data_IF_624962886448
#
_entry.id   IF_624962886448
#
_cell.length_a   1.000
_cell.length_b   1.000
_cell.length_c   1.000
_cell.angle_alpha   90.00
_cell.angle_beta   90.00
_cell.angle_gamma   90.00
#
_symmetry.space_group_name_H-M   'P 1'
#
loop_
_entity.id
_entity.type
_entity.pdbx_description
1 polymer ?
#
# COMPACT_ATOMS: atom_id res chain seq x y z
N UNK A 1 -12.10 -4.38 11.49
CA UNK A 1 -11.06 -4.49 12.54
C UNK A 1 -9.98 -3.22 12.68
N UNK A 2 -9.88 -2.63 14.18
CA UNK A 2 -9.48 -1.23 14.70
C UNK A 2 -8.03 -2.25 14.40
N UNK A 3 -6.61 -1.64 13.64
CA UNK A 3 -5.56 -1.83 14.10
C UNK A 3 -4.79 -0.81 14.98
N UNK A 4 -4.18 -1.53 15.80
CA UNK A 4 -4.03 -0.68 16.88
C UNK A 4 -2.74 0.52 16.85
N UNK A 5 -2.64 1.39 17.40
CA UNK A 5 -1.87 2.47 17.16
C UNK A 5 -0.59 1.92 17.46
N UNK A 6 0.84 1.80 17.25
CA UNK A 6 1.78 1.84 17.58
C UNK A 6 2.05 2.93 17.72
N UNK A 7 2.67 2.95 19.27
CA UNK A 7 2.95 5.00 19.46
C UNK A 7 3.96 5.62 19.32
N UNK A 8 4.96 4.43 18.09
CA UNK A 8 5.87 5.48 17.24
C UNK A 8 5.77 5.69 15.67
N UNK A 9 3.99 5.17 15.52
CA UNK A 9 3.91 5.23 14.06
C UNK A 9 3.33 6.55 13.69
N UNK A 10 3.82 7.53 13.05
CA UNK A 10 3.02 9.18 12.74
C UNK A 10 1.51 8.69 11.95
N UNK A 11 1.10 9.69 11.67
CA UNK A 11 -0.29 9.80 11.03
C UNK A 11 -0.44 9.32 9.71
N UNK A 12 1.01 9.86 9.65
CA UNK A 12 0.70 8.84 7.74
C UNK A 12 0.37 7.42 7.86
N UNK A 13 0.97 6.88 9.05
CA UNK A 13 0.42 5.43 8.90
C UNK A 13 -0.97 4.78 8.79
N UNK A 14 -1.73 5.71 9.25
CA UNK A 14 -3.11 5.51 8.63
C UNK A 14 -3.93 5.44 7.31
N UNK A 15 -2.77 6.20 6.54
CA UNK A 15 -3.11 6.02 4.89
C UNK A 15 -2.59 4.98 4.43
N UNK A 16 -2.01 3.48 5.30
CA UNK A 16 -1.19 2.04 4.22
C UNK A 16 -1.68 1.20 4.94
N UNK A 17 -2.46 0.17 3.77
CA UNK A 17 -2.18 -1.25 4.10
C UNK A 17 -1.10 -2.41 4.60
N UNK A 18 -0.93 -2.61 5.50
CA UNK A 18 0.49 -3.31 6.21
C UNK A 18 0.29 -4.71 5.17
N UNK A 19 1.22 -5.65 4.75
CA UNK A 19 1.38 -6.62 4.19
C UNK A 19 0.61 -7.58 5.40
N UNK A 20 -0.21 -8.52 4.77
CA UNK A 20 -0.70 -9.37 5.61
C UNK A 20 0.10 -10.58 6.89
N UNK A 21 1.23 -11.41 5.83
CA UNK A 21 2.76 -11.17 6.66
C UNK A 21 2.87 -11.29 7.37
N UNK A 22 3.10 -9.51 7.70
CA UNK A 22 3.38 -8.98 8.35
C UNK A 22 3.43 -9.31 10.45
N UNK A 23 1.94 -9.53 10.24
CA UNK A 23 1.92 -9.57 12.03
C UNK A 23 2.49 -11.12 12.38
N UNK A 24 2.96 -11.93 11.19
CA UNK A 24 3.48 -12.93 11.34
C UNK A 24 5.00 -13.03 11.49
N UNK A 25 5.74 -11.73 10.84
CA UNK A 25 7.30 -11.61 10.89
C UNK A 25 7.05 -12.62 9.27
N UNK A 26 7.02 -12.35 8.43
CA UNK A 26 6.82 -13.48 7.16
C UNK A 26 7.78 -12.68 6.73
N UNK A 27 8.94 -13.14 5.96
CA UNK A 27 10.41 -12.78 5.51
C UNK A 27 9.79 -12.53 3.88
N UNK A 28 8.98 -12.68 3.02
CA UNK A 28 8.15 -12.04 2.20
C UNK A 28 7.34 -10.66 2.50
N UNK A 29 7.04 -10.40 3.29
CA UNK A 29 6.35 -9.31 4.08
C UNK A 29 7.10 -7.70 4.26
N UNK A 30 8.46 -8.35 4.19
CA UNK A 30 9.66 -7.36 4.49
C UNK A 30 11.19 -7.31 3.53
N UNK A 31 11.39 -5.82 3.13
CA UNK A 31 12.38 -5.69 2.29
C UNK A 31 13.22 -4.80 3.43
N UNK A 32 14.73 -5.36 3.65
CA UNK A 32 15.53 -4.55 4.43
C UNK A 32 15.16 -4.44 5.58
N UNK A 33 14.72 -5.66 6.36
CA UNK A 33 13.92 -5.23 7.75
C UNK A 33 12.83 -4.21 8.23
N UNK A 34 12.15 -3.34 7.03
CA UNK A 34 11.10 -2.91 6.56
C UNK A 34 9.93 -3.35 6.00
N UNK A 35 8.79 -2.99 6.65
CA UNK A 35 7.35 -3.67 6.14
C UNK A 35 7.15 -3.33 4.96
N UNK A 36 6.46 -4.23 4.24
CA UNK A 36 5.89 -3.83 2.74
C UNK A 36 4.80 -3.33 3.16
N UNK A 37 4.41 -2.26 2.51
CA UNK A 37 3.10 -1.41 2.52
C UNK A 37 1.81 -1.25 1.42
N UNK A 38 1.43 -0.95 1.23
CA UNK A 38 0.05 -0.24 -0.02
C UNK A 38 -0.59 0.84 0.46
N UNK A 39 -0.68 2.01 -0.48
CA UNK A 39 -1.31 3.28 -0.05
C UNK A 39 -2.83 2.45 -0.16
N UNK A 40 -3.53 2.86 1.09
CA UNK A 40 -4.99 2.63 1.02
C UNK A 40 -6.01 2.44 0.13
N UNK A 41 -5.68 4.13 -0.62
CA UNK A 41 -6.33 4.32 -1.87
C UNK A 41 -6.22 3.76 -2.60
N UNK A 42 -5.00 3.50 -2.82
CA UNK A 42 -4.42 2.40 -4.52
C UNK A 42 -5.10 1.54 -4.33
N UNK A 43 -4.34 0.36 -2.76
CA UNK A 43 -5.29 -0.66 -3.13
C UNK A 43 -6.42 -1.17 -2.83
N UNK A 44 -7.71 -0.23 -2.69
CA UNK A 44 -8.96 0.04 -2.26
C UNK A 44 -9.61 -0.01 -4.29
N UNK A 45 -9.01 0.64 -4.76
CA UNK A 45 -8.99 1.30 -6.11
C UNK A 45 -8.30 0.01 -6.97
N UNK A 46 -7.26 -1.09 -6.84
CA UNK A 46 -7.21 -1.65 -7.37
C UNK A 46 -7.45 -3.47 -7.02
N UNK A 47 -8.34 -3.29 -5.55
CA UNK A 47 -8.78 -4.57 -5.60
C UNK A 47 -9.98 -4.45 -6.45
N UNK A 48 -10.81 -3.53 -6.23
CA UNK A 48 -12.16 -3.21 -7.08
C UNK A 48 -11.88 -3.21 -8.82
N UNK A 49 -11.00 -2.89 -9.07
CA UNK A 49 -10.57 -3.02 -10.54
C UNK A 49 -10.68 -4.50 -10.67
N UNK A 50 -9.58 -5.36 -9.69
CA UNK A 50 -9.08 -6.46 -10.22
C UNK A 50 -10.73 -7.25 -10.10
N UNK A 51 -11.67 -6.95 -9.14
CA UNK A 51 -12.46 -7.48 -9.14
C UNK A 51 -13.95 -7.55 -10.51
N UNK A 52 -13.82 -6.06 -10.80
CA UNK A 52 -14.91 -6.08 -11.73
C UNK A 52 -13.91 -6.90 -13.45
N UNK A 53 -12.57 -7.26 -13.10
CA UNK A 53 -11.84 -7.99 -14.43
C UNK A 53 -12.70 -9.14 -14.62
N UNK A 54 -12.39 -9.55 -13.12
CA UNK A 54 -12.81 -10.96 -12.98
C UNK A 54 -14.45 -11.30 -13.12
N UNK A 55 -15.38 -10.40 -12.10
CA UNK A 55 -16.47 -10.65 -13.28
C UNK A 55 -16.52 -10.27 -14.46
N UNK A 56 -16.09 -9.35 -15.59
CA UNK A 56 -16.24 -9.43 -16.83
C UNK A 56 -15.47 -10.88 -17.25
N UNK A 57 -14.32 -11.39 -16.83
CA UNK A 57 -13.94 -12.96 -16.94
C UNK A 57 -14.71 -14.01 -16.91
N UNK A 58 -15.25 -14.06 -16.02
CA UNK A 58 -16.93 -14.61 -16.15
C UNK A 58 -18.00 -14.51 -16.92
N UNK A 59 -18.38 -13.84 -16.83
CA UNK A 59 -19.13 -13.21 -17.80
C UNK A 59 -19.10 -13.50 -19.65
N UNK A 60 -17.14 -13.95 -19.50
CA UNK A 60 -16.64 -13.93 -21.29
C UNK A 60 -16.72 -15.66 -21.17
N UNK A 61 -16.71 -15.97 -19.89
CA UNK A 61 -16.68 -17.70 -20.04
C UNK A 61 -14.72 -18.19 -19.73
N UNK A 62 -13.92 -16.87 -19.63
CA UNK A 62 -12.55 -17.03 -19.48
C UNK A 62 -12.19 -17.53 -17.70
N UNK A 63 -13.43 -17.69 -16.81
CA UNK A 63 -12.72 -17.64 -15.86
C UNK A 63 -14.55 -18.52 -15.17
N UNK A 64 -14.44 -19.69 -14.29
CA UNK A 64 -15.15 -20.34 -13.77
C UNK A 64 -15.97 -19.51 -12.32
N UNK A 65 -15.02 -18.62 -11.53
CA UNK A 65 -15.67 -17.73 -10.68
C UNK A 65 -14.85 -16.57 -10.59
N UNK A 66 -15.51 -15.33 -9.98
CA UNK A 66 -14.31 -14.38 -9.14
C UNK A 66 -13.72 -14.66 -8.29
N UNK A 67 -12.25 -14.44 -8.33
CA UNK A 67 -11.11 -14.68 -7.17
C UNK A 67 -11.62 -13.90 -5.94
N UNK A 68 -11.01 -14.25 -4.73
CA UNK A 68 -11.88 -13.60 -3.25
C UNK A 68 -10.18 -12.63 -3.16
N UNK A 69 -10.45 -11.58 -2.42
CA UNK A 69 -10.63 -11.14 -2.08
C UNK A 69 -8.47 -10.95 -1.76
N UNK A 70 -8.37 -12.18 -1.01
CA UNK A 70 -7.41 -12.82 -0.39
C UNK A 70 -6.19 -13.23 -1.69
N UNK A 71 -7.01 -13.76 -2.56
CA UNK A 71 -6.57 -13.91 -3.64
C UNK A 71 -5.95 -12.81 -4.88
N UNK A 72 -6.97 -12.08 -4.65
CA UNK A 72 -6.26 -10.29 -5.71
C UNK A 72 -5.84 -9.84 -4.69
N UNK A 73 -5.52 -9.90 -3.28
CA UNK A 73 -4.40 -8.94 -2.18
C UNK A 73 -3.10 -9.57 -2.43
N UNK A 74 -2.96 -11.17 -2.65
CA UNK A 74 -1.96 -12.39 -3.03
C UNK A 74 -1.02 -11.39 -4.26
N UNK A 75 -1.66 -11.03 -5.23
CA UNK A 75 -1.19 -10.96 -6.47
C UNK A 75 -0.88 -9.35 -6.06
N UNK A 76 -1.19 -8.31 -5.79
CA UNK A 76 -0.33 -7.03 -5.41
C UNK A 76 0.70 -7.13 -4.56
N UNK A 77 0.90 -7.90 -3.60
CA UNK A 77 1.84 -8.49 -2.93
C UNK A 77 3.45 -8.81 -3.56
N UNK A 78 2.81 -9.81 -4.27
CA UNK A 78 3.54 -10.76 -5.02
C UNK A 78 5.07 -10.24 -5.98
N UNK A 79 4.44 -9.14 -6.23
CA UNK A 79 5.97 -8.33 -7.11
C UNK A 79 7.15 -7.97 -6.47
N UNK A 80 8.18 -8.51 -7.26
CA UNK A 80 9.55 -8.14 -6.32
C UNK A 80 9.77 -6.59 -6.56
N UNK A 81 11.14 -6.09 -5.57
CA UNK A 81 11.77 -5.15 -5.25
C UNK A 81 11.85 -4.71 -6.64
N UNK A 82 12.26 -5.26 -7.38
CA UNK A 82 13.04 -4.19 -8.63
C UNK A 82 11.57 -4.42 -10.01
N UNK A 83 10.72 -4.51 -9.39
CA UNK A 83 9.26 -4.68 -10.65
C UNK A 83 8.50 -2.94 -10.69
N UNK A 84 8.85 -2.82 -11.70
CA UNK A 84 8.52 -1.14 -11.74
C UNK A 84 7.25 -0.98 -11.66
N UNK A 85 6.42 -2.41 -11.91
CA UNK A 85 5.04 -2.12 -11.45
C UNK A 85 4.62 -2.37 -10.47
N UNK A 86 4.69 -2.99 -9.36
CA UNK A 86 5.33 -2.97 -8.15
C UNK A 86 4.40 -1.84 -7.06
N UNK A 87 3.24 -2.26 -6.65
CA UNK A 87 2.38 -0.93 -5.82
C UNK A 87 2.30 -1.19 -4.90
N UNK A 88 3.35 -2.14 -4.30
CA UNK A 88 4.28 -1.33 -2.40
C UNK A 88 4.93 -0.95 -2.53
N UNK A 89 5.22 -0.41 -1.15
CA UNK A 89 6.33 0.87 -0.70
C UNK A 89 6.88 0.15 0.28
N UNK A 90 8.10 0.40 0.87
CA UNK A 90 8.86 -0.24 2.13
C UNK A 90 8.73 0.69 2.74
N UNK A 91 8.67 0.84 4.04
CA UNK A 91 7.25 1.38 4.76
C UNK A 91 8.97 2.28 5.84
N UNK A 92 9.79 3.20 5.27
CA UNK A 92 10.35 4.52 5.45
C UNK A 92 9.96 5.40 5.44
N UNK A 93 9.56 6.52 6.60
CA UNK A 93 8.85 7.87 7.02
C UNK A 93 9.06 8.65 5.19
N UNK A 94 10.28 8.80 5.24
CA UNK A 94 10.82 9.41 3.95
C UNK A 94 9.82 9.02 2.69
N UNK A 95 9.77 7.76 2.35
CA UNK A 95 8.93 7.11 1.33
C UNK A 95 7.10 7.25 1.51
N UNK A 96 7.17 7.20 2.80
CA UNK A 96 5.56 6.91 2.81
C UNK A 96 4.94 8.52 2.56
N UNK A 97 5.67 9.60 3.43
CA UNK A 97 5.49 11.09 3.35
C UNK A 97 5.56 11.17 1.45
N UNK A 98 6.99 10.72 1.04
CA UNK A 98 7.13 11.35 -0.64
C UNK A 98 5.58 11.02 -1.41
N UNK A 99 5.34 9.44 -1.35
CA UNK A 99 4.12 8.67 -1.82
C UNK A 99 2.77 9.86 -1.67
N UNK A 100 2.41 9.86 -0.15
CA UNK A 100 1.44 10.86 0.13
C UNK A 100 1.17 12.10 -0.49
N UNK A 101 2.34 12.74 -0.47
CA UNK A 101 2.40 14.07 -0.84
C UNK A 101 2.26 14.27 -2.69
N UNK A 102 2.25 13.19 -3.43
CA UNK A 102 2.07 13.24 -4.50
C UNK A 102 0.96 12.10 -5.08
N UNK A 103 0.63 11.22 -4.02
CA UNK A 103 -0.77 10.24 -4.34
C UNK A 103 -1.70 11.49 -5.07
N UNK A 104 -2.50 11.76 -6.05
CA UNK A 104 -3.66 12.30 -6.52
C UNK A 104 -4.68 12.38 -5.70
N UNK A 105 -4.94 10.83 -5.01
CA UNK A 105 -6.12 9.77 -4.42
C UNK A 105 -6.76 10.36 -3.25
N UNK A 106 -5.57 10.92 -2.65
CA UNK A 106 -5.29 11.73 -1.40
C UNK A 106 -6.07 12.91 -0.98
N UNK A 107 -7.19 13.67 -0.49
CA UNK A 107 -7.15 14.96 -0.46
C UNK A 107 -6.19 16.16 -0.20
N UNK A 108 -5.90 17.45 -0.54
CA UNK A 108 -5.22 18.35 -0.73
C UNK A 108 -4.66 18.60 0.60
N UNK A 109 -5.61 18.23 1.88
CA UNK A 109 -4.93 18.55 3.10
C UNK A 109 -4.24 17.85 3.44
N UNK A 110 -3.90 16.51 3.34
CA UNK A 110 -3.52 15.16 3.29
C UNK A 110 -2.17 15.48 2.53
N UNK A 111 -2.37 15.64 1.27
CA UNK A 111 -1.13 16.23 0.31
C UNK A 111 -0.12 16.81 1.27
N UNK A 112 -0.61 18.16 1.64
CA UNK A 112 0.24 19.62 1.91
C UNK A 112 0.59 18.90 3.28
N UNK A 113 -0.17 18.72 4.35
CA UNK A 113 0.54 18.27 5.33
C UNK A 113 1.69 16.96 5.34
N UNK A 114 1.66 16.01 3.99
CA UNK A 114 2.36 15.33 3.98
C UNK A 114 3.46 16.13 3.24
N UNK A 115 3.54 16.97 2.37
CA UNK A 115 4.84 17.57 2.13
C UNK A 115 5.55 18.87 2.98
N UNK A 116 4.45 19.24 3.53
CA UNK A 116 5.57 19.82 5.34
C UNK A 116 6.23 18.68 6.20
N UNK A 117 5.85 17.90 6.42
CA UNK A 117 6.68 17.01 7.34
C UNK A 117 7.80 15.99 6.18
N UNK A 118 7.71 15.95 4.65
CA UNK A 118 8.80 15.75 3.98
C UNK A 118 9.85 16.44 4.16
N UNK A 119 9.65 17.85 4.00
CA UNK A 119 10.59 18.81 3.96
C UNK A 119 11.53 18.96 4.95
N UNK A 120 10.53 18.32 6.61
CA UNK A 120 10.93 18.81 8.07
C UNK A 120 12.00 17.64 7.99
N UNK A 121 11.55 16.36 7.70
CA UNK A 121 12.37 14.97 7.61
C UNK A 121 13.52 14.93 6.74
N UNK A 122 13.62 15.94 5.59
CA UNK A 122 14.69 16.02 4.76
C UNK A 122 15.29 17.16 5.21
N UNK A 123 15.12 18.07 6.02
CA UNK A 123 16.28 19.00 6.64
C UNK A 123 16.96 18.67 8.03
N UNK A 124 16.62 17.06 8.54
CA UNK A 124 16.97 16.72 9.90
C UNK A 124 18.42 15.81 9.18
N UNK A 125 18.11 15.56 7.68
CA UNK A 125 18.85 14.28 7.26
C UNK A 125 20.35 14.73 7.04
N UNK A 126 20.19 16.70 6.76
CA UNK A 126 21.25 16.81 6.78
C UNK A 126 22.07 17.91 7.97
#
# INVERSE_FOLDING_TARGET
>A
MKIGKRSNQGWWWDHFVEHPGYAVKDPASMVSGKAKVVCARLYEQRVAHEEAMDEQQVHLGQRDAPRDEMAIAGTLWASGPNDPQRTWLISRPTTLLCHLRDCALHSEDVRSQARLEYKMAQSALN
#
